data_IF_133941273817
#
_entry.id   IF_133941273817
#
_cell.length_a   1.000
_cell.length_b   1.000
_cell.length_c   1.000
_cell.angle_alpha   90.00
_cell.angle_beta   90.00
_cell.angle_gamma   90.00
#
_symmetry.space_group_name_H-M   'P 1'
#
loop_
_entity.id
_entity.type
_entity.pdbx_description
1 polymer ?
#
# COMPACT_ATOMS: atom_id res chain seq x y z
N UNK A 1 -27.76 -29.32 -39.63
CA UNK A 1 -29.24 -30.00 -39.69
C UNK A 1 -29.61 -30.18 -41.40
N UNK A 2 -29.71 -29.26 -42.28
CA UNK A 2 -30.43 -29.31 -43.40
C UNK A 2 -29.73 -30.76 -44.17
N UNK A 3 -28.66 -31.04 -44.55
CA UNK A 3 -27.70 -31.82 -45.49
C UNK A 3 -28.19 -33.31 -44.70
N UNK A 4 -28.24 -33.74 -43.24
CA UNK A 4 -28.65 -35.06 -43.16
C UNK A 4 -29.84 -35.27 -43.05
N UNK A 5 -30.75 -34.46 -43.13
CA UNK A 5 -32.16 -34.31 -43.48
C UNK A 5 -32.50 -35.05 -44.95
N UNK A 6 -31.79 -34.22 -45.95
CA UNK A 6 -31.98 -34.25 -47.39
C UNK A 6 -31.13 -35.82 -48.09
N UNK A 7 -30.04 -36.13 -47.14
CA UNK A 7 -29.62 -37.91 -47.20
C UNK A 7 -30.56 -38.77 -46.77
N UNK A 8 -31.35 -38.67 -45.86
CA UNK A 8 -32.23 -39.90 -45.13
C UNK A 8 -33.78 -39.65 -45.78
N UNK A 9 -33.91 -38.86 -46.83
CA UNK A 9 -34.87 -38.46 -47.87
C UNK A 9 -34.29 -39.63 -49.40
N UNK A 10 -33.53 -39.37 -49.25
CA UNK A 10 -32.55 -40.27 -50.57
C UNK A 10 -32.52 -41.65 -50.72
N UNK A 11 -32.30 -42.13 -49.08
CA UNK A 11 -32.35 -43.75 -49.00
C UNK A 11 -33.91 -44.15 -49.29
N UNK A 12 -34.51 -43.74 -48.43
CA UNK A 12 -36.01 -43.80 -48.27
C UNK A 12 -36.84 -43.93 -49.77
N UNK A 13 -36.44 -42.61 -50.31
CA UNK A 13 -36.98 -42.51 -52.01
C UNK A 13 -36.29 -43.51 -52.81
N UNK A 14 -35.24 -43.94 -52.84
CA UNK A 14 -34.98 -45.33 -53.46
C UNK A 14 -34.92 -46.56 -53.22
N UNK A 15 -35.52 -46.92 -52.00
CA UNK A 15 -36.10 -48.58 -51.40
C UNK A 15 -37.55 -48.22 -51.81
N UNK A 16 -38.15 -46.97 -51.94
CA UNK A 16 -39.73 -46.77 -52.20
C UNK A 16 -39.42 -46.81 -53.78
N UNK A 17 -38.72 -46.00 -54.30
CA UNK A 17 -38.25 -46.42 -56.24
C UNK A 17 -38.23 -47.90 -56.71
N UNK A 18 -37.14 -48.24 -55.50
CA UNK A 18 -36.99 -49.52 -56.10
C UNK A 18 -38.20 -50.77 -56.15
N UNK A 19 -38.96 -50.37 -54.97
CA UNK A 19 -40.43 -51.40 -55.11
C UNK A 19 -41.08 -50.87 -56.16
N UNK A 20 -41.32 -50.13 -56.76
CA UNK A 20 -42.34 -49.66 -57.45
C UNK A 20 -41.77 -49.80 -58.82
N UNK A 21 -40.22 -49.80 -59.16
CA UNK A 21 -39.83 -50.20 -60.25
C UNK A 21 -39.69 -51.98 -60.51
N UNK A 22 -39.31 -52.69 -58.89
CA UNK A 22 -39.85 -54.35 -59.21
C UNK A 22 -41.24 -54.39 -59.12
N UNK A 23 -41.87 -53.75 -58.68
CA UNK A 23 -43.59 -53.78 -58.92
C UNK A 23 -44.07 -53.16 -60.24
N UNK A 24 -43.62 -52.68 -60.74
CA UNK A 24 -44.03 -52.31 -62.61
C UNK A 24 -43.00 -53.38 -62.85
N UNK A 25 -42.21 -53.54 -63.05
CA UNK A 25 -41.54 -54.92 -64.04
C UNK A 25 -42.60 -56.09 -63.74
N UNK A 26 -43.09 -56.35 -62.69
CA UNK A 26 -43.77 -57.63 -62.27
C UNK A 26 -44.84 -57.48 -63.13
N UNK A 27 -45.69 -56.15 -63.13
CA UNK A 27 -46.99 -55.58 -63.76
C UNK A 27 -47.33 -55.54 -65.18
N UNK A 28 -46.08 -55.05 -65.59
CA UNK A 28 -45.78 -54.93 -67.20
C UNK A 28 -45.49 -56.26 -67.88
N UNK A 29 -44.87 -57.29 -67.14
CA UNK A 29 -44.96 -58.79 -67.42
C UNK A 29 -46.47 -59.56 -67.68
N UNK A 30 -47.14 -59.20 -66.35
CA UNK A 30 -48.23 -60.30 -66.21
C UNK A 30 -49.11 -59.17 -66.93
N UNK A 31 -48.89 -58.12 -67.61
CA UNK A 31 -49.99 -57.87 -68.56
C UNK A 31 -49.19 -58.31 -69.90
N UNK A 32 -48.59 -58.26 -70.26
CA UNK A 32 -47.48 -58.78 -71.02
C UNK A 32 -47.69 -60.48 -71.54
N UNK A 33 -48.06 -61.25 -70.52
CA UNK A 33 -48.21 -62.68 -70.61
C UNK A 33 -49.68 -63.01 -70.74
N UNK A 34 -50.18 -62.11 -70.29
CA UNK A 34 -52.09 -61.95 -70.05
C UNK A 34 -52.32 -61.86 -71.77
N UNK A 35 -51.13 -61.19 -72.50
CA UNK A 35 -51.64 -60.22 -73.74
C UNK A 35 -51.15 -61.53 -74.62
N UNK A 36 -50.20 -62.79 -74.52
CA UNK A 36 -49.39 -63.84 -75.19
C UNK A 36 -50.70 -64.48 -75.14
N UNK A 37 -51.13 -64.89 -74.20
CA UNK A 37 -52.04 -66.06 -73.61
C UNK A 37 -53.39 -65.85 -74.27
N UNK A 38 -54.02 -64.84 -74.48
CA UNK A 38 -55.13 -64.20 -74.82
C UNK A 38 -55.00 -63.96 -76.16
N UNK A 39 -54.47 -63.41 -76.93
CA UNK A 39 -54.04 -62.69 -78.45
C UNK A 39 -53.57 -63.55 -79.33
N UNK A 40 -52.70 -64.49 -79.14
CA UNK A 40 -52.01 -65.46 -79.95
C UNK A 40 -52.09 -67.00 -80.23
N UNK A 41 -52.64 -67.68 -81.14
CA UNK A 41 -52.71 -68.73 -81.15
C UNK A 41 -51.46 -69.83 -81.53
N UNK A 42 -50.90 -69.49 -80.16
CA UNK A 42 -49.65 -70.23 -80.05
C UNK A 42 -49.61 -71.81 -79.87
N UNK A 43 -48.83 -72.66 -79.91
CA UNK A 43 -49.04 -73.81 -79.37
C UNK A 43 -48.77 -74.07 -77.85
N UNK A 44 -49.57 -74.85 -77.01
CA UNK A 44 -49.26 -75.28 -75.56
C UNK A 44 -47.38 -75.22 -75.18
N UNK A 45 -46.74 -75.54 -75.58
CA UNK A 45 -45.38 -75.49 -75.67
C UNK A 45 -44.49 -74.36 -76.12
N UNK A 46 -45.28 -73.44 -76.76
CA UNK A 46 -44.14 -72.25 -77.28
C UNK A 46 -44.98 -71.04 -76.41
N UNK A 47 -46.36 -71.40 -76.28
CA UNK A 47 -46.40 -70.53 -74.69
C UNK A 47 -46.06 -70.90 -73.22
N UNK A 48 -45.63 -72.19 -72.70
CA UNK A 48 -44.87 -72.67 -71.83
C UNK A 48 -43.27 -71.90 -72.16
N UNK A 49 -42.79 -72.13 -73.05
CA UNK A 49 -41.53 -71.62 -73.45
C UNK A 49 -41.39 -69.92 -73.33
N UNK A 50 -41.99 -69.34 -73.42
CA UNK A 50 -42.03 -67.92 -73.22
C UNK A 50 -42.39 -67.28 -71.86
N UNK A 51 -43.12 -68.02 -70.64
CA UNK A 51 -43.58 -67.68 -70.12
C UNK A 51 -41.87 -68.10 -68.97
N UNK A 52 -41.63 -68.94 -69.07
CA UNK A 52 -40.12 -69.67 -68.80
C UNK A 52 -39.06 -68.37 -68.84
N UNK A 53 -39.03 -68.05 -70.17
CA UNK A 53 -38.07 -66.71 -70.42
C UNK A 53 -38.36 -65.83 -69.65
N UNK A 54 -39.85 -65.62 -69.35
CA UNK A 54 -39.85 -63.96 -68.79
C UNK A 54 -39.44 -64.36 -67.28
N UNK A 55 -40.00 -65.28 -66.65
CA UNK A 55 -39.41 -65.81 -65.59
C UNK A 55 -38.05 -65.89 -65.34
N UNK A 56 -36.92 -66.41 -66.22
CA UNK A 56 -35.51 -65.59 -65.99
C UNK A 56 -34.83 -64.93 -65.96
N UNK A 57 -35.80 -64.04 -67.07
CA UNK A 57 -35.37 -62.79 -67.09
C UNK A 57 -35.40 -61.26 -66.10
N UNK A 58 -36.69 -62.05 -65.24
CA UNK A 58 -37.36 -61.06 -64.00
C UNK A 58 -36.24 -61.87 -62.81
N UNK A 59 -35.63 -62.56 -63.26
CA UNK A 59 -34.60 -63.57 -62.03
C UNK A 59 -32.90 -62.85 -61.95
N UNK A 60 -32.83 -62.94 -63.43
CA UNK A 60 -31.89 -62.00 -63.87
C UNK A 60 -32.03 -60.48 -63.63
N UNK A 61 -32.67 -59.26 -63.55
CA UNK A 61 -33.12 -58.35 -63.62
C UNK A 61 -32.77 -57.74 -61.51
N UNK A 62 -34.03 -58.96 -61.20
CA UNK A 62 -33.84 -58.77 -59.46
C UNK A 62 -32.45 -59.27 -59.34
N UNK A 63 -31.61 -60.39 -59.88
CA UNK A 63 -30.06 -60.25 -58.91
C UNK A 63 -29.50 -59.28 -59.41
N UNK A 64 -29.69 -58.49 -60.62
CA UNK A 64 -29.00 -57.25 -61.39
C UNK A 64 -29.30 -55.64 -60.29
N UNK A 65 -30.47 -55.65 -60.13
CA UNK A 65 -30.78 -54.26 -59.13
C UNK A 65 -30.43 -55.06 -57.44
N UNK A 66 -30.57 -56.10 -56.82
CA UNK A 66 -30.05 -56.34 -55.92
C UNK A 66 -28.45 -56.03 -55.65
N UNK A 67 -27.94 -56.45 -57.16
CA UNK A 67 -25.99 -56.43 -56.62
C UNK A 67 -25.92 -55.03 -56.65
N UNK A 68 -27.02 -54.23 -57.80
CA UNK A 68 -26.22 -52.71 -57.68
C UNK A 68 -26.59 -52.05 -56.23
N UNK A 69 -27.57 -52.65 -55.79
CA UNK A 69 -28.00 -51.72 -54.55
C UNK A 69 -27.30 -52.34 -52.90
N UNK A 70 -27.04 -53.17 -53.18
CA UNK A 70 -25.70 -53.87 -52.54
C UNK A 70 -24.62 -53.54 -52.38
N UNK A 71 -23.81 -52.93 -53.52
CA UNK A 71 -22.78 -52.26 -53.94
C UNK A 71 -22.98 -50.77 -53.40
N UNK A 72 -24.33 -49.80 -53.63
CA UNK A 72 -25.02 -48.58 -53.39
C UNK A 72 -24.60 -48.51 -51.95
N UNK A 73 -25.53 -49.34 -51.53
CA UNK A 73 -25.07 -49.67 -50.05
C UNK A 73 -23.98 -49.22 -49.28
N UNK A 74 -23.16 -50.47 -49.37
CA UNK A 74 -21.88 -50.42 -48.89
C UNK A 74 -20.86 -49.60 -49.28
N UNK A 75 -21.41 -48.95 -50.15
CA UNK A 75 -20.60 -47.66 -50.96
C UNK A 75 -21.05 -46.34 -49.75
N UNK A 76 -22.30 -46.01 -49.67
CA UNK A 76 -22.57 -45.32 -49.07
C UNK A 76 -22.09 -45.64 -47.02
N UNK A 77 -22.53 -46.41 -46.94
CA UNK A 77 -22.16 -46.65 -45.16
C UNK A 77 -20.31 -46.17 -45.50
N UNK A 78 -19.34 -47.25 -46.34
CA UNK A 78 -18.14 -47.05 -46.18
C UNK A 78 -17.49 -45.64 -45.94
N UNK A 79 -18.59 -44.62 -46.99
CA UNK A 79 -18.38 -43.28 -47.08
C UNK A 79 -18.50 -42.85 -45.55
N UNK A 80 -19.69 -43.00 -44.37
CA UNK A 80 -20.05 -42.90 -43.51
C UNK A 80 -19.27 -43.14 -42.37
N UNK A 81 -18.38 -44.37 -42.79
CA UNK A 81 -17.97 -45.08 -41.70
C UNK A 81 -16.30 -43.86 -41.55
N UNK A 82 -15.77 -43.97 -43.29
CA UNK A 82 -14.85 -42.74 -43.45
C UNK A 82 -14.80 -41.78 -42.81
N UNK A 83 -15.94 -41.26 -42.99
CA UNK A 83 -16.37 -39.91 -42.40
C UNK A 83 -16.47 -40.10 -40.95
N UNK A 84 -16.98 -40.92 -39.88
CA UNK A 84 -16.86 -41.49 -38.79
C UNK A 84 -15.63 -41.54 -37.55
N UNK A 85 -14.60 -42.47 -38.81
CA UNK A 85 -13.06 -42.13 -38.50
C UNK A 85 -12.39 -41.23 -38.31
N UNK A 86 -12.61 -40.08 -39.36
CA UNK A 86 -11.81 -39.02 -39.94
C UNK A 86 -12.65 -37.75 -38.56
N UNK A 87 -13.89 -37.75 -38.22
CA UNK A 87 -14.39 -37.14 -37.27
C UNK A 87 -13.84 -37.25 -35.91
N UNK A 88 -14.08 -38.59 -35.42
CA UNK A 88 -13.47 -39.27 -34.40
C UNK A 88 -11.94 -39.11 -33.90
N UNK A 89 -11.04 -39.10 -34.54
CA UNK A 89 -9.68 -38.46 -35.00
C UNK A 89 -9.67 -37.16 -35.01
N UNK A 90 -10.33 -36.27 -35.70
CA UNK A 90 -10.33 -34.54 -35.59
C UNK A 90 -11.07 -34.36 -33.54
N UNK A 91 -11.81 -35.01 -33.02
CA UNK A 91 -11.88 -34.98 -31.35
C UNK A 91 -10.71 -35.46 -31.08
N UNK A 92 -10.59 -36.18 -31.31
CA UNK A 92 -9.11 -36.91 -30.74
C UNK A 92 -8.09 -35.87 -30.19
N UNK A 93 -7.70 -34.81 -31.46
CA UNK A 93 -6.83 -34.19 -31.62
C UNK A 93 -7.16 -32.79 -30.79
N UNK A 94 -8.38 -32.47 -30.90
CA UNK A 94 -9.17 -31.30 -29.78
C UNK A 94 -9.11 -31.79 -28.58
N UNK A 95 -9.41 -32.83 -28.40
CA UNK A 95 -9.61 -33.84 -26.95
C UNK A 95 -8.19 -33.98 -25.90
N UNK A 96 -7.12 -33.94 -27.09
CA UNK A 96 -5.57 -34.21 -27.06
C UNK A 96 -5.06 -32.81 -26.36
N UNK A 97 -5.34 -31.51 -26.78
CA UNK A 97 -5.29 -30.13 -26.77
C UNK A 97 -5.96 -29.73 -25.59
N UNK A 98 -7.00 -30.08 -25.01
CA UNK A 98 -8.00 -29.89 -24.07
C UNK A 98 -7.11 -30.43 -22.73
N UNK A 99 -6.76 -31.94 -22.51
CA UNK A 99 -5.96 -32.22 -21.80
C UNK A 99 -4.61 -31.44 -21.59
N UNK A 100 -3.79 -30.93 -22.34
CA UNK A 100 -2.49 -30.43 -22.11
C UNK A 100 -2.55 -28.76 -21.78
N UNK A 101 -4.32 -28.35 -22.33
CA UNK A 101 -4.24 -27.01 -21.50
C UNK A 101 -4.95 -27.31 -20.27
N UNK A 102 -5.61 -28.73 -19.64
CA UNK A 102 -5.88 -28.75 -18.21
C UNK A 102 -4.67 -28.74 -17.38
N UNK A 103 -3.41 -29.43 -18.01
CA UNK A 103 -2.67 -29.50 -17.68
C UNK A 103 -1.72 -28.09 -17.15
N UNK A 104 -1.48 -27.17 -17.58
CA UNK A 104 -1.42 -26.21 -17.82
C UNK A 104 -1.89 -24.99 -17.04
N UNK A 105 -3.19 -25.35 -16.65
CA UNK A 105 -4.15 -24.32 -16.17
C UNK A 105 -4.15 -25.01 -14.59
N UNK A 106 -3.42 -26.59 -14.38
CA UNK A 106 -2.84 -26.32 -13.02
C UNK A 106 -1.92 -26.45 -12.33
N UNK A 107 -0.81 -25.61 -13.51
CA UNK A 107 0.29 -25.40 -12.81
C UNK A 107 0.37 -23.92 -12.52
N UNK A 108 -0.04 -23.20 -13.26
CA UNK A 108 -1.00 -21.80 -13.03
C UNK A 108 -1.18 -21.73 -12.00
N UNK A 109 -2.72 -22.63 -11.81
CA UNK A 109 -3.34 -22.58 -10.19
C UNK A 109 -2.37 -22.38 -9.21
N UNK A 110 -1.61 -23.42 -8.89
CA UNK A 110 -0.55 -23.33 -8.28
C UNK A 110 0.74 -22.48 -8.02
N UNK A 111 0.62 -21.94 -8.65
CA UNK A 111 1.34 -20.50 -8.69
C UNK A 111 0.82 -19.39 -8.04
N UNK A 112 -0.53 -19.12 -8.66
CA UNK A 112 -1.26 -18.25 -8.33
C UNK A 112 -1.67 -18.65 -6.04
N UNK A 113 -2.19 -19.95 -6.56
CA UNK A 113 -2.03 -20.30 -4.62
C UNK A 113 -1.06 -20.07 -3.65
N UNK A 114 0.04 -20.23 -4.06
CA UNK A 114 1.54 -19.61 -3.48
C UNK A 114 1.85 -18.16 -3.22
N UNK A 115 1.27 -17.45 -4.09
CA UNK A 115 1.15 -15.82 -4.41
C UNK A 115 0.05 -15.23 -3.28
N UNK A 116 -1.14 -16.00 -2.97
CA UNK A 116 -2.14 -16.12 -2.30
C UNK A 116 -1.15 -16.06 -0.72
N UNK A 117 -0.97 -17.08 -0.96
CA UNK A 117 -0.55 -17.37 1.14
C UNK A 117 0.83 -16.54 0.75
N UNK A 118 1.67 -16.25 0.22
CA UNK A 118 2.70 -15.04 0.55
C UNK A 118 1.95 -13.63 0.67
N UNK A 119 0.93 -13.45 -0.12
CA UNK A 119 -0.02 -12.05 0.42
C UNK A 119 -0.68 -12.02 1.45
N UNK A 120 -1.15 -13.17 2.13
CA UNK A 120 -1.45 -13.47 3.71
C UNK A 120 -0.26 -13.31 4.26
N UNK A 121 0.89 -13.62 4.36
CA UNK A 121 1.28 -13.61 5.23
C UNK A 121 2.17 -12.07 5.08
N UNK A 122 2.14 -11.46 4.13
CA UNK A 122 2.39 -10.07 4.38
C UNK A 122 1.25 -9.19 4.71
N UNK A 123 0.32 -9.71 4.61
CA UNK A 123 -1.10 -8.94 4.94
C UNK A 123 -0.97 -9.03 6.59
N UNK A 124 -0.54 -10.28 7.40
CA UNK A 124 -0.50 -10.25 8.74
C UNK A 124 0.81 -9.38 9.26
N UNK A 125 1.68 -9.79 8.64
CA UNK A 125 3.39 -8.66 8.56
C UNK A 125 2.73 -7.30 8.83
N UNK A 126 2.15 -6.75 7.98
CA UNK A 126 1.47 -5.46 7.50
C UNK A 126 0.53 -4.59 8.81
N UNK A 127 0.01 -6.08 9.55
CA UNK A 127 -0.79 -5.33 10.55
C UNK A 127 -0.27 -5.18 11.95
N UNK A 128 0.77 -6.15 11.86
CA UNK A 128 2.02 -6.02 13.19
C UNK A 128 2.70 -4.85 12.88
N UNK A 129 2.79 -4.22 11.56
CA UNK A 129 3.48 -2.92 11.49
C UNK A 129 2.56 -1.92 11.71
N UNK A 130 1.10 -2.01 11.59
CA UNK A 130 0.08 -1.03 11.30
C UNK A 130 0.13 -0.74 13.33
N UNK A 131 -0.05 -1.75 14.11
CA UNK A 131 0.33 -2.06 15.26
C UNK A 131 0.81 -1.11 15.84
N UNK A 132 2.45 -1.53 15.53
CA UNK A 132 3.19 -1.04 16.29
C UNK A 132 3.70 0.30 16.21
N UNK A 133 3.47 0.62 14.67
CA UNK A 133 3.33 2.54 14.43
C UNK A 133 2.40 3.10 15.04
N UNK A 134 1.28 2.93 15.28
CA UNK A 134 0.21 3.03 15.99
C UNK A 134 0.75 3.33 18.06
N UNK A 135 1.49 2.45 17.94
CA UNK A 135 1.82 2.20 19.70
C UNK A 135 3.38 3.47 19.74
N UNK A 136 4.20 3.74 18.26
CA UNK A 136 5.02 4.42 18.53
C UNK A 136 4.02 6.12 18.33
N UNK A 137 3.58 6.47 17.21
CA UNK A 137 2.95 7.59 17.07
C UNK A 137 2.10 7.94 18.98
N UNK A 138 1.27 7.22 19.55
CA UNK A 138 0.71 7.58 20.27
C UNK A 138 2.02 7.99 21.47
N UNK A 139 2.73 7.49 21.59
CA UNK A 139 3.99 7.17 22.80
C UNK A 139 4.59 8.73 22.37
N UNK A 140 5.18 8.56 21.12
CA UNK A 140 5.30 10.46 20.45
C UNK A 140 4.69 11.34 20.88
N UNK A 141 3.28 11.28 20.37
CA UNK A 141 2.11 12.65 21.14
C UNK A 141 2.62 12.57 22.17
N UNK A 142 2.27 11.67 23.30
CA UNK A 142 2.88 11.97 25.10
C UNK A 142 3.75 12.79 25.11
N UNK A 143 5.19 12.05 24.50
CA UNK A 143 6.67 12.90 24.84
C UNK A 143 6.30 14.66 24.19
N UNK A 144 5.58 14.42 22.84
CA UNK A 144 5.39 15.93 22.34
C UNK A 144 5.02 16.65 23.25
N UNK A 145 3.47 16.21 24.06
CA UNK A 145 2.95 16.74 24.92
C UNK A 145 3.27 17.42 25.98
N UNK A 146 4.05 16.54 26.58
CA UNK A 146 4.92 16.73 27.85
C UNK A 146 6.19 18.08 27.90
N UNK A 147 7.02 17.86 26.62
CA UNK A 147 7.72 18.67 26.29
C UNK A 147 7.13 20.05 25.89
N UNK A 148 6.25 20.12 25.24
CA UNK A 148 5.14 21.16 25.25
C UNK A 148 5.22 22.13 26.32
N UNK A 149 4.59 21.06 27.47
CA UNK A 149 4.38 21.77 28.96
C UNK A 149 5.91 22.09 29.17
N UNK A 150 6.95 21.53 29.01
CA UNK A 150 7.89 21.76 29.77
C UNK A 150 8.62 23.12 28.83
N UNK A 151 8.38 23.38 28.25
CA UNK A 151 8.55 24.92 27.02
C UNK A 151 7.71 25.67 27.55
N UNK A 152 6.64 25.43 27.55
CA UNK A 152 5.98 26.59 28.22
C UNK A 152 5.84 26.94 30.13
N UNK A 153 6.47 26.15 30.88
CA UNK A 153 6.90 26.15 32.29
C UNK A 153 7.88 26.85 32.08
N UNK A 154 8.95 26.53 31.16
CA UNK A 154 10.64 27.36 31.36
C UNK A 154 10.15 28.90 30.65
N UNK A 155 9.54 29.42 30.03
CA UNK A 155 8.69 30.68 29.11
C UNK A 155 8.31 31.45 30.88
N UNK A 156 8.18 30.54 31.29
CA UNK A 156 6.64 31.16 32.61
C UNK A 156 8.64 31.80 33.52
N UNK A 157 9.22 30.93 33.87
CA UNK A 157 10.59 30.98 34.19
C UNK A 157 11.20 32.01 33.87
N UNK A 158 11.84 32.21 32.86
CA UNK A 158 12.20 33.64 31.71
C UNK A 158 11.54 34.90 32.27
N UNK A 159 9.90 34.74 31.64
CA UNK A 159 9.70 35.48 32.70
C UNK A 159 10.04 36.27 34.15
N UNK A 160 10.14 35.16 34.86
CA UNK A 160 10.24 35.52 36.16
C UNK A 160 11.90 36.06 36.31
N UNK A 161 12.60 35.74 35.77
CA UNK A 161 14.10 36.09 35.97
C UNK A 161 14.36 36.94 35.54
N UNK A 162 13.52 37.48 33.86
CA UNK A 162 13.77 39.10 33.82
C UNK A 162 13.09 40.05 34.65
N UNK A 163 11.86 39.94 35.48
CA UNK A 163 11.44 40.29 36.52
C UNK A 163 12.26 40.74 37.31
N UNK A 164 13.49 39.61 37.62
CA UNK A 164 14.21 39.68 39.08
C UNK A 164 15.28 41.03 38.30
N UNK A 165 15.95 40.96 37.20
CA UNK A 165 17.04 41.08 36.64
C UNK A 165 16.53 42.64 36.33
N UNK A 166 15.44 43.02 36.00
CA UNK A 166 15.13 44.38 36.28
C UNK A 166 14.99 45.16 37.57
N UNK A 167 14.39 44.38 38.76
CA UNK A 167 14.58 44.92 40.02
C UNK A 167 15.91 44.95 40.50
N UNK A 168 16.79 44.30 40.26
CA UNK A 168 18.40 44.57 40.14
C UNK A 168 18.84 45.74 39.43
N UNK A 169 18.65 45.76 38.29
CA UNK A 169 18.92 47.27 37.78
C UNK A 169 18.32 48.67 39.14
N UNK A 170 16.90 48.22 39.20
CA UNK A 170 16.91 49.27 40.05
C UNK A 170 17.26 49.76 41.40
N UNK A 171 17.52 48.58 41.98
CA UNK A 171 18.28 48.79 43.15
C UNK A 171 19.67 49.45 43.02
N UNK A 172 20.30 49.02 41.89
CA UNK A 172 21.63 49.52 41.67
C UNK A 172 21.38 51.13 40.77
N UNK A 173 20.80 51.64 40.57
CA UNK A 173 20.11 52.66 40.18
C UNK A 173 19.89 53.59 41.52
N UNK A 174 19.25 52.76 42.64
CA UNK A 174 19.40 53.50 43.93
C UNK A 174 20.50 53.81 44.54
N UNK A 175 21.04 52.48 44.31
CA UNK A 175 22.63 52.55 45.24
C UNK A 175 23.76 53.68 44.41
N UNK A 176 23.38 53.46 43.47
CA UNK A 176 24.16 54.93 42.37
C UNK A 176 24.12 55.89 43.41
N UNK A 177 22.62 56.56 43.28
CA UNK A 177 22.23 57.88 44.24
C UNK A 177 22.40 57.82 45.40
N UNK A 178 22.55 57.06 46.21
CA UNK A 178 23.00 56.65 47.66
C UNK A 178 25.04 57.44 47.46
N UNK A 179 25.49 56.41 46.60
CA UNK A 179 27.19 56.96 46.88
C UNK A 179 27.38 58.33 46.28
N UNK A 180 26.69 58.39 45.02
CA UNK A 180 26.54 60.37 44.94
C UNK A 180 26.60 61.21 46.27
N UNK A 181 25.43 60.65 46.79
CA UNK A 181 24.99 61.74 48.19
C UNK A 181 26.39 61.35 49.35
N UNK A 182 26.86 60.46 49.41
CA UNK A 182 27.71 60.25 50.37
C UNK A 182 29.04 60.76 49.95
N UNK A 183 29.25 60.99 48.75
CA UNK A 183 30.53 61.48 48.43
C UNK A 183 30.79 62.59 47.97
N UNK A 184 29.13 63.25 47.62
CA UNK A 184 29.55 65.04 48.50
C UNK A 184 29.06 65.12 49.88
N UNK A 185 28.77 64.34 50.93
CA UNK A 185 28.70 64.61 52.12
C UNK A 185 30.46 64.41 52.54
N UNK A 186 31.74 63.47 52.10
CA UNK A 186 32.59 63.43 52.25
C UNK A 186 33.41 64.11 51.86
N UNK A 187 33.41 65.30 50.18
CA UNK A 187 33.84 66.25 49.94
C UNK A 187 33.49 67.32 50.98
N UNK A 188 32.47 67.68 51.43
CA UNK A 188 32.14 68.76 53.02
C UNK A 188 33.08 68.67 54.05
N UNK A 189 33.44 67.18 53.84
CA UNK A 189 34.67 67.13 55.11
C UNK A 189 35.58 67.21 55.13
N UNK A 190 36.11 66.41 54.17
CA UNK A 190 37.57 67.18 53.42
C UNK A 190 37.77 69.17 53.30
N UNK A 191 37.01 69.16 53.14
CA UNK A 191 36.71 70.68 52.78
C UNK A 191 37.07 71.05 54.80
N UNK A 192 36.16 70.59 55.15
CA UNK A 192 36.39 71.01 56.70
C UNK A 192 37.42 70.59 57.68
N UNK A 193 38.09 69.22 57.06
CA UNK A 193 39.10 68.90 57.56
C UNK A 193 40.58 69.91 57.26
N UNK A 194 40.48 70.59 56.09
CA UNK A 194 41.62 71.51 55.34
C UNK A 194 41.47 73.24 56.22
N UNK A 195 40.28 73.37 56.17
CA UNK A 195 39.69 74.75 56.82
C UNK A 195 40.43 74.53 58.41
N UNK A 196 40.10 73.23 58.85
CA UNK A 196 40.47 73.39 60.51
C UNK A 196 41.49 73.35 60.33
N UNK A 197 42.97 72.78 59.73
CA UNK A 197 43.86 72.50 59.80
C UNK A 197 44.81 73.47 59.37
N UNK A 198 44.06 74.50 58.54
CA UNK A 198 44.57 76.04 58.46
C UNK A 198 44.65 77.37 59.63
N UNK A 199 43.19 77.04 59.92
CA UNK A 199 43.01 77.82 61.83
C UNK A 199 43.93 77.24 62.59
N UNK A 200 44.20 75.66 62.89
CA UNK A 200 45.08 75.34 63.72
C UNK A 200 46.14 75.70 63.30
N UNK A 201 46.64 75.80 61.50
CA UNK A 201 48.32 76.81 61.78
C UNK A 201 48.39 78.09 62.12
N UNK A 202 47.19 78.78 62.06
CA UNK A 202 47.31 80.34 62.19
C UNK A 202 47.49 80.25 63.80
N UNK A 203 46.42 79.28 64.48
CA UNK A 203 46.63 79.62 66.08
C UNK A 203 47.66 79.18 66.76
N UNK A 204 48.74 78.05 65.86
CA UNK A 204 50.47 77.97 66.36
C UNK A 204 50.86 78.92 65.58
N UNK A 205 50.97 79.62 65.26
CA UNK A 205 51.60 80.88 64.77
C UNK A 205 51.36 82.24 65.92
N UNK A 206 50.33 82.30 65.95
CA UNK A 206 50.10 83.29 66.67
C UNK A 206 50.33 82.76 68.26
N UNK A 207 50.32 81.71 68.86
CA UNK A 207 50.71 80.81 70.16
C UNK A 207 52.19 81.13 69.97
N UNK A 208 53.08 80.85 68.89
CA UNK A 208 54.61 80.98 68.83
C UNK A 208 54.87 82.59 69.19
N UNK A 209 53.85 83.52 68.57
CA UNK A 209 54.16 84.99 68.95
C UNK A 209 53.80 85.40 69.97
N UNK A 210 53.10 85.05 70.72
CA UNK A 210 52.77 85.59 72.38
C UNK A 210 53.49 84.61 73.37
N UNK A 211 54.94 83.78 72.98
CA UNK A 211 56.11 83.70 73.47
C UNK A 211 55.92 82.65 74.19
N UNK A 212 56.14 83.21 75.82
CA UNK A 212 56.14 82.23 77.03
C UNK A 212 54.32 82.27 77.28
N UNK A 213 53.72 82.77 77.57
CA UNK A 213 51.93 82.61 77.11
C UNK A 213 51.85 82.01 76.80
N UNK A 214 51.80 82.01 75.28
CA UNK A 214 51.60 80.97 74.08
C UNK A 214 51.62 78.97 74.78
N UNK A 215 52.98 79.00 75.29
CA UNK A 215 52.89 77.39 75.07
C UNK A 215 51.85 76.77 75.25
N UNK A 216 51.15 76.62 75.93
CA UNK A 216 49.93 75.82 76.45
C UNK A 216 48.54 75.75 74.90
N UNK A 217 48.27 77.04 74.61
CA UNK A 217 48.29 77.17 72.73
C UNK A 217 48.33 76.86 71.98
N UNK A 218 49.90 76.23 72.02
CA UNK A 218 50.96 75.87 70.99
C UNK A 218 50.83 74.62 71.09
N UNK A 219 50.49 73.48 72.18
CA UNK A 219 50.21 72.32 72.68
C UNK A 219 49.09 71.93 71.64
N UNK A 220 47.71 72.92 72.22
CA UNK A 220 46.87 72.65 71.30
C UNK A 220 46.57 73.05 70.19
N UNK A 221 47.12 73.75 69.55
CA UNK A 221 47.28 73.98 67.93
C UNK A 221 47.82 72.78 66.89
N UNK A 222 49.05 72.09 67.89
CA UNK A 222 49.39 71.09 67.41
C UNK A 222 48.44 69.78 67.16
N UNK A 223 47.65 69.53 68.68
CA UNK A 223 47.08 68.39 67.91
C UNK A 223 45.58 68.85 67.54
N UNK A 224 45.12 69.82 67.25
CA UNK A 224 44.10 70.35 66.55
C UNK A 224 44.64 69.65 64.73
N UNK A 225 45.57 70.37 64.78
CA UNK A 225 46.46 70.35 63.24
C UNK A 225 46.08 68.54 63.23
N UNK A 226 47.18 68.28 63.79
CA UNK A 226 47.21 66.51 63.28
C UNK A 226 45.61 65.73 63.37
N UNK A 227 44.84 66.07 64.06
CA UNK A 227 43.38 65.26 64.03
C UNK A 227 42.91 65.81 62.53
N UNK A 228 43.14 67.16 62.15
CA UNK A 228 43.14 67.64 60.82
C UNK A 228 43.81 66.61 59.52
N UNK A 229 44.59 66.86 59.69
CA UNK A 229 45.37 65.34 58.78
C UNK A 229 45.29 64.25 58.96
N UNK A 230 44.74 63.85 60.24
CA UNK A 230 44.45 62.55 60.23
C UNK A 230 42.78 62.43 59.53
N UNK A 231 42.32 63.06 59.81
CA UNK A 231 40.59 63.35 59.22
C UNK A 231 40.54 63.49 57.70
N UNK A 232 41.82 64.42 57.18
CA UNK A 232 41.98 64.14 55.78
C UNK A 232 42.86 63.27 55.05
N UNK A 233 43.34 62.35 55.87
CA UNK A 233 43.66 61.21 55.22
C UNK A 233 42.27 60.10 55.40
N UNK A 234 41.66 60.13 56.39
CA UNK A 234 40.53 59.21 56.46
C UNK A 234 39.82 59.32 55.25
N UNK A 235 39.51 60.60 55.12
CA UNK A 235 38.68 60.97 53.88
C UNK A 235 38.72 60.68 52.78
N UNK A 236 40.11 60.88 52.66
CA UNK A 236 40.44 60.30 51.13
C UNK A 236 40.94 58.98 50.88
N UNK A 237 40.89 57.78 52.02
CA UNK A 237 40.59 56.37 52.11
C UNK A 237 39.23 56.25 51.59
N UNK A 238 38.25 56.90 52.56
CA UNK A 238 36.74 57.02 51.77
C UNK A 238 36.32 57.04 50.63
N UNK A 239 36.65 58.23 50.02
CA UNK A 239 36.86 58.64 48.47
C UNK A 239 37.34 57.39 47.51
N UNK A 240 38.52 56.69 48.11
CA UNK A 240 38.94 55.83 47.32
C UNK A 240 37.73 54.44 47.26
N UNK A 241 37.18 53.92 48.32
CA UNK A 241 35.79 53.06 48.61
C UNK A 241 34.76 53.46 47.84
N UNK A 242 34.34 54.72 48.04
CA UNK A 242 33.28 55.03 46.86
C UNK A 242 33.55 54.99 45.43
N UNK A 243 34.65 55.26 45.49
CA UNK A 243 35.03 54.91 43.81
C UNK A 243 35.02 53.78 43.31
N UNK A 244 35.10 52.76 44.48
CA UNK A 244 35.54 51.13 44.00
C UNK A 244 34.36 51.07 43.67
N UNK A 245 33.25 51.13 44.83
CA UNK A 245 31.74 50.40 45.14
C UNK A 245 31.28 51.43 43.40
N UNK A 246 31.16 52.63 42.80
CA UNK A 246 30.40 53.06 42.12
C UNK A 246 31.21 51.91 40.50
N UNK A 247 32.49 51.91 40.39
CA UNK A 247 32.69 51.33 39.21
C UNK A 247 32.27 49.84 39.56
N UNK A 248 31.91 49.30 40.34
CA UNK A 248 30.99 47.89 40.77
C UNK A 248 30.14 47.80 40.32
N UNK A 249 29.25 49.04 40.41
CA UNK A 249 27.62 49.67 40.51
C UNK A 249 27.39 49.47 38.95
N UNK A 250 28.82 50.53 38.54
CA UNK A 250 28.80 50.10 36.82
C UNK A 250 28.68 49.27 35.89
N UNK A 251 29.80 48.31 36.61
CA UNK A 251 29.69 47.27 35.94
C UNK A 251 28.68 45.92 36.17
N UNK A 252 27.79 46.08 37.89
CA UNK A 252 26.72 45.35 37.41
C UNK A 252 25.49 45.70 36.71
N UNK A 253 25.47 47.23 36.14
CA UNK A 253 24.50 48.06 35.48
C UNK A 253 24.64 47.01 33.97
N UNK A 254 25.81 46.70 33.71
CA UNK A 254 25.96 46.32 32.31
C UNK A 254 25.88 44.48 31.89
N UNK A 255 26.27 43.98 33.39
CA UNK A 255 25.73 43.32 33.74
C UNK A 255 24.32 42.25 33.78
N UNK A 256 23.39 43.52 34.26
CA UNK A 256 22.07 43.08 34.24
C UNK A 256 21.54 43.54 32.91
N UNK A 257 21.88 44.26 31.93
CA UNK A 257 22.02 44.80 30.65
C UNK A 257 21.95 43.40 29.51
N UNK A 258 23.09 43.32 29.96
CA UNK A 258 23.42 42.06 28.98
C UNK A 258 22.77 40.83 29.46
N UNK A 259 22.29 40.55 30.76
CA UNK A 259 21.38 39.62 30.90
C UNK A 259 20.34 39.38 31.25
N UNK A 260 19.62 40.82 30.51
CA UNK A 260 18.09 41.33 30.16
C UNK A 260 18.48 40.47 28.68
N UNK A 261 19.08 40.70 27.38
CA UNK A 261 19.00 40.46 26.29
C UNK A 261 19.23 38.87 26.28
N UNK A 262 20.10 38.49 27.30
CA UNK A 262 20.03 36.94 27.31
C UNK A 262 18.75 36.29 26.83
N UNK A 263 17.86 36.36 28.63
CA UNK A 263 16.86 35.87 28.81
C UNK A 263 15.64 36.36 27.55
N UNK A 264 16.15 37.64 26.92
CA UNK A 264 15.13 37.09 25.60
C UNK A 264 15.13 37.21 24.43
N UNK A 265 16.71 36.78 24.32
CA UNK A 265 17.50 35.48 23.63
C UNK A 265 16.34 34.41 23.72
N UNK A 266 16.52 33.94 24.69
CA UNK A 266 16.11 32.64 25.46
C UNK A 266 14.41 32.41 25.27
N UNK A 267 13.56 33.61 25.64
CA UNK A 267 12.18 33.12 25.00
C UNK A 267 11.77 33.45 23.98
N UNK A 268 12.60 33.59 22.40
CA UNK A 268 12.49 33.84 21.69
C UNK A 268 12.90 32.57 21.08
N UNK A 269 13.70 31.89 21.56
CA UNK A 269 14.67 30.30 21.42
C UNK A 269 12.79 29.33 21.57
N UNK A 270 12.51 29.42 23.19
CA UNK A 270 11.89 28.84 23.60
C UNK A 270 10.09 28.50 22.95
N UNK A 271 9.64 30.36 22.19
CA UNK A 271 8.64 30.10 21.59
C UNK A 271 9.18 29.40 20.24
N UNK A 272 10.14 29.47 19.45
CA UNK A 272 10.42 28.97 18.11
C UNK A 272 10.01 27.02 18.63
N UNK A 273 11.07 26.83 19.27
CA UNK A 273 10.83 25.38 19.80
C UNK A 273 9.27 25.08 20.07
N UNK A 274 8.38 26.01 20.83
CA UNK A 274 7.01 25.46 21.00
C UNK A 274 6.24 25.39 19.60
N UNK A 275 6.59 26.64 18.94
CA UNK A 275 5.90 26.44 18.05
C UNK A 275 6.47 25.31 16.79
N UNK A 276 7.30 24.71 16.64
CA UNK A 276 7.90 23.41 16.11
C UNK A 276 7.29 22.31 16.83
N UNK A 277 7.02 22.43 18.46
CA UNK A 277 6.27 21.25 18.98
C UNK A 277 5.11 21.27 18.18
N UNK A 278 4.24 22.22 17.93
CA UNK A 278 2.80 22.19 17.36
C UNK A 278 2.74 21.66 16.01
N UNK A 279 3.87 21.94 15.23
CA UNK A 279 3.80 21.28 13.79
C UNK A 279 4.02 19.79 14.29
N UNK A 280 5.14 19.14 15.28
CA UNK A 280 5.23 17.58 15.26
C UNK A 280 3.59 17.34 15.53
N UNK A 281 2.77 17.53 16.19
CA UNK A 281 1.35 17.20 17.01
C UNK A 281 0.85 17.10 15.66
N UNK A 282 0.48 18.25 14.81
CA UNK A 282 0.34 18.36 13.76
C UNK A 282 0.61 16.89 12.59
N UNK A 283 2.12 16.92 12.46
CA UNK A 283 1.77 15.55 12.24
C UNK A 283 2.01 14.11 12.72
N UNK A 284 2.13 14.16 13.32
CA UNK A 284 1.32 13.19 14.59
C UNK A 284 0.02 12.40 14.41
N UNK A 285 -0.62 13.29 14.33
CA UNK A 285 -2.44 13.07 14.01
C UNK A 285 -2.57 13.03 12.59
N UNK A 286 -1.29 13.71 11.35
CA UNK A 286 -1.09 13.07 10.14
C UNK A 286 -1.44 11.24 10.18
N UNK A 287 0.15 11.33 10.68
CA UNK A 287 0.48 9.72 10.84
C UNK A 287 -0.93 8.68 11.40
N UNK A 288 -1.49 9.23 12.70
CA UNK A 288 -3.03 8.49 13.12
C UNK A 288 -3.91 7.95 12.00
N UNK A 289 -3.79 9.05 11.54
CA UNK A 289 -4.95 9.21 9.63
C UNK A 289 -4.23 8.13 9.16
N UNK A 290 -3.22 8.27 8.45
CA UNK A 290 -2.61 7.20 7.48
C UNK A 290 -2.82 5.86 8.35
N UNK A 291 -2.92 5.52 9.35
CA UNK A 291 -2.22 4.27 10.52
C UNK A 291 -3.91 4.16 9.76
N UNK A 292 -4.90 4.35 9.99
CA UNK A 292 -6.13 3.95 9.81
C UNK A 292 -6.96 3.44 8.30
N UNK A 293 -6.07 4.55 7.04
CA UNK A 293 -6.57 4.03 5.87
C UNK A 293 -5.39 2.81 5.48
N UNK A 294 -4.53 2.67 6.28
CA UNK A 294 -3.73 1.12 6.14
C UNK A 294 -4.30 0.01 6.53
N UNK A 295 -5.18 0.43 7.83
CA UNK A 295 -5.84 -0.76 8.95
C UNK A 295 -6.47 -1.53 7.51
N UNK A 296 -7.78 0.01 6.80
CA UNK A 296 -8.53 -0.42 6.02
C UNK A 296 -7.81 -1.04 5.37
N UNK A 297 -7.09 -0.98 4.44
CA UNK A 297 -6.70 -1.29 3.21
C UNK A 297 -5.78 -2.86 3.72
N UNK A 298 -5.22 -3.36 4.69
CA UNK A 298 -4.84 -4.13 5.59
C UNK A 298 -6.14 -5.15 5.15
N UNK A 299 -7.12 -4.62 5.70
CA UNK A 299 -8.33 -5.68 5.92
C UNK A 299 -9.03 -6.01 4.47
N UNK A 300 -8.68 -4.86 3.66
CA UNK A 300 -9.72 -5.43 2.87
C UNK A 300 -8.52 -6.41 1.60
N UNK A 301 -7.26 -6.34 1.82
CA UNK A 301 -6.42 -7.42 1.49
C UNK A 301 -7.00 -8.57 1.87
N UNK A 302 -6.99 -8.99 3.37
CA UNK A 302 -7.13 -10.19 4.22
C UNK A 302 -8.86 -10.77 3.63
N UNK A 303 -9.60 -9.78 3.00
CA UNK A 303 -10.87 -10.65 2.33
C UNK A 303 -10.48 -10.71 1.07
N UNK A 304 -10.04 -9.94 -0.11
CA UNK A 304 -9.23 -10.09 -1.41
C UNK A 304 -9.03 -11.53 -1.43
N UNK A 305 -8.05 -11.73 -0.80
CA UNK A 305 -7.17 -12.92 -0.67
C UNK A 305 -8.37 -14.33 -0.29
N UNK A 306 -8.86 -13.72 1.31
CA UNK A 306 -9.88 -15.23 1.18
C UNK A 306 -10.75 -15.73 0.31
N UNK A 307 -10.98 -14.46 -0.80
CA UNK A 307 -12.20 -14.35 -1.53
C UNK A 307 -11.34 -15.54 -2.74
N UNK A 308 -10.43 -14.89 -2.88
CA UNK A 308 -9.39 -15.59 -3.77
C UNK A 308 -9.21 -17.09 -3.95
N UNK A 309 -8.34 -17.37 -2.55
CA UNK A 309 -8.51 -18.93 -2.03
C UNK A 309 -10.24 -20.06 -2.59
N UNK A 310 -11.04 -19.33 -1.96
CA UNK A 310 -12.60 -19.72 -2.43
C UNK A 310 -12.74 -20.15 -3.84
N UNK A 311 -12.32 -19.17 -4.68
CA UNK A 311 -12.28 -18.91 -6.18
C UNK A 311 -11.18 -19.99 -6.68
N UNK A 312 -10.34 -19.86 -6.42
CA UNK A 312 -9.28 -21.43 -6.86
C UNK A 312 -9.66 -22.45 -6.55
N UNK A 313 -10.07 -22.86 -5.42
CA UNK A 313 -10.58 -23.65 -5.02
C UNK A 313 -12.30 -24.50 -5.82
N UNK A 314 -12.69 -23.48 -6.07
CA UNK A 314 -13.73 -23.71 -7.35
C UNK A 314 -12.78 -24.56 -9.31
N UNK A 315 -12.34 -23.36 -9.10
CA UNK A 315 -11.56 -23.73 -10.15
C UNK A 315 -10.95 -24.77 -10.66
N UNK A 316 -10.14 -25.24 -9.23
CA UNK A 316 -9.94 -26.83 -9.07
C UNK A 316 -10.69 -28.06 -9.32
N UNK A 317 -11.83 -27.52 -8.29
CA UNK A 317 -13.18 -28.82 -9.07
C UNK A 317 -13.64 -28.99 -10.13
N UNK A 318 -13.47 -27.71 -11.18
CA UNK A 318 -13.52 -27.35 -12.28
C UNK A 318 -13.02 -28.26 -12.85
N UNK A 319 -11.80 -28.44 -13.04
CA UNK A 319 -10.63 -28.67 -13.52
C UNK A 319 -10.57 -30.97 -13.52
N UNK A 320 -10.81 -30.71 -12.65
CA UNK A 320 -10.93 -32.07 -12.17
C UNK A 320 -12.01 -32.98 -12.93
N UNK A 321 -13.39 -32.31 -12.84
CA UNK A 321 -14.72 -32.73 -13.47
C UNK A 321 -14.29 -32.48 -15.28
N UNK A 322 -13.54 -31.48 -15.64
CA UNK A 322 -12.68 -31.13 -17.21
C UNK A 322 -12.03 -32.98 -17.65
N UNK A 323 -10.81 -33.04 -16.69
CA UNK A 323 -10.05 -34.12 -16.75
C UNK A 323 -10.58 -35.67 -16.87
N UNK A 324 -11.16 -35.60 -16.11
CA UNK A 324 -12.52 -36.94 -16.21
C UNK A 324 -13.72 -36.58 -17.44
N UNK A 325 -14.02 -36.11 -17.88
CA UNK A 325 -14.56 -35.81 -19.13
C UNK A 325 -13.63 -35.69 -20.42
N UNK A 326 -12.42 -35.09 -20.09
CA UNK A 326 -11.27 -35.59 -21.66
C UNK A 326 -11.13 -36.83 -21.62
N UNK A 327 -11.35 -37.90 -20.25
CA UNK A 327 -11.04 -39.14 -20.59
C UNK A 327 -11.83 -40.06 -20.49
N UNK A 328 -13.32 -39.74 -20.49
CA UNK A 328 -14.30 -40.55 -20.98
C UNK A 328 -14.69 -40.07 -22.70
N UNK A 329 -14.02 -38.95 -22.77
CA UNK A 329 -13.91 -39.03 -24.32
C UNK A 329 -13.05 -39.57 -24.92
N UNK A 330 -11.91 -39.86 -24.86
CA UNK A 330 -11.02 -40.47 -25.10
C UNK A 330 -11.59 -41.76 -25.12
N UNK A 331 -12.22 -42.75 -24.47
CA UNK A 331 -12.68 -44.11 -24.37
C UNK A 331 -13.74 -43.54 -25.59
N UNK A 332 -14.58 -42.52 -25.42
CA UNK A 332 -15.41 -42.99 -26.33
C UNK A 332 -15.25 -43.16 -27.93
N UNK A 333 -14.05 -42.16 -27.73
CA UNK A 333 -13.37 -42.11 -29.26
C UNK A 333 -12.86 -43.04 -29.75
N UNK A 334 -11.94 -44.19 -28.53
CA UNK A 334 -11.54 -45.76 -28.86
C UNK A 334 -12.84 -46.26 -29.28
N UNK A 335 -14.15 -46.69 -28.80
CA UNK A 335 -15.21 -46.96 -29.28
C UNK A 335 -15.02 -47.14 -30.11
N UNK A 336 -15.59 -46.11 -30.76
CA UNK A 336 -16.08 -45.38 -32.25
C UNK A 336 -15.31 -45.61 -33.41
N UNK A 337 -13.78 -45.62 -32.80
CA UNK A 337 -12.97 -46.13 -34.05
C UNK A 337 -13.00 -47.85 -34.23
N UNK A 338 -13.68 -48.29 -33.09
CA UNK A 338 -13.36 -49.69 -32.94
C UNK A 338 -14.55 -50.49 -33.44
N UNK A 339 -15.59 -49.67 -32.84
CA UNK A 339 -17.24 -49.93 -33.86
C UNK A 339 -16.68 -49.69 -35.35
N UNK A 340 -16.28 -48.79 -35.67
CA UNK A 340 -16.03 -48.70 -37.23
C UNK A 340 -15.29 -49.31 -37.74
N UNK A 341 -14.38 -49.78 -37.38
CA UNK A 341 -13.42 -50.96 -37.88
C UNK A 341 -14.13 -52.09 -38.02
N UNK A 342 -14.66 -52.60 -36.69
CA UNK A 342 -15.34 -54.59 -36.99
C UNK A 342 -16.70 -53.91 -37.92
N UNK A 343 -17.62 -53.20 -38.10
CA UNK A 343 -18.47 -52.60 -38.69
C UNK A 343 -18.20 -52.79 -40.30
N UNK A 344 -16.90 -52.08 -40.57
CA UNK A 344 -16.30 -52.36 -41.90
C UNK A 344 -16.19 -53.45 -41.83
N UNK A 345 -15.20 -54.26 -41.64
CA UNK A 345 -14.59 -55.63 -41.36
C UNK A 345 -16.37 -56.42 -42.17
N UNK A 346 -17.27 -56.51 -41.29
CA UNK A 346 -18.41 -57.35 -41.66
C UNK A 346 -19.27 -57.32 -43.07
N UNK A 347 -18.54 -55.68 -43.22
CA UNK A 347 -19.19 -55.33 -44.76
C UNK A 347 -18.86 -56.05 -45.73
N UNK A 348 -17.75 -55.89 -45.87
CA UNK A 348 -16.49 -56.39 -46.67
C UNK A 348 -16.53 -57.91 -46.46
N UNK A 349 -17.23 -58.95 -45.89
CA UNK A 349 -17.04 -60.26 -45.78
C UNK A 349 -18.56 -60.74 -46.04
N UNK A 350 -19.31 -60.13 -46.37
CA UNK A 350 -20.86 -60.40 -46.53
C UNK A 350 -20.70 -60.12 -48.67
#
# INVERSE_FOLDING_TARGET
MSKQIKQKNGINDHFARKQTIDLMVILVIFIFVFAVVEYTDLSQILTAGVLVLLFCLTVVIFEATKKQYKKKATAAINNLLENAIENAKRIEGATSVQKENINLTFAKLSNIKLLIENLKNQSNDLNAIITNTKQKALDSLNYTNTEYDAVKANIEKMFTIRHKIQTIAELILELSDFIQSISSTIGLVEDIAEQTNLLALNAAVEAARAGEHGKGFAIVAGEIRKLADESKQATSKITSLITNIQQSANSTVLATEEGTKEVESGIELAHNIGSNIEQLILLMNEISQGINDMTGSSKKISTDTSTTENAISEINSMLENNYKATEENFQNIENIQTLSKTFKSNIDEE
#
